data_IF_720908950124
#
_entry.id   IF_720908950124
#
_cell.length_a   1.000
_cell.length_b   1.000
_cell.length_c   1.000
_cell.angle_alpha   90.00
_cell.angle_beta   90.00
_cell.angle_gamma   90.00
#
_symmetry.space_group_name_H-M   'P 1'
#
loop_
_entity.id
_entity.type
_entity.pdbx_description
1 polymer ?
#
# COMPACT_ATOMS: atom_id res chain seq x y z
N UNK A 1 9.65 -17.66 10.80
CA UNK A 1 9.83 -17.62 9.25
C UNK A 1 10.33 -15.69 8.77
N UNK A 2 9.49 -14.65 9.49
CA UNK A 2 9.77 -13.21 9.11
C UNK A 2 11.14 -13.06 9.54
N UNK A 3 12.15 -12.89 10.85
CA UNK A 3 12.86 -12.89 11.28
C UNK A 3 14.35 -13.78 10.07
N UNK A 4 13.59 -14.51 9.80
CA UNK A 4 14.01 -15.59 8.53
C UNK A 4 14.46 -14.91 7.21
N UNK A 5 13.74 -14.44 6.67
CA UNK A 5 13.45 -13.49 5.62
C UNK A 5 14.27 -11.98 5.78
N UNK A 6 13.86 -11.64 7.14
CA UNK A 6 14.33 -9.97 7.26
C UNK A 6 16.18 -10.41 7.52
N UNK A 7 16.87 -11.73 7.67
CA UNK A 7 18.21 -11.71 7.81
C UNK A 7 18.89 -12.44 5.73
N UNK A 8 18.00 -12.03 4.95
CA UNK A 8 18.29 -11.53 3.83
C UNK A 8 17.88 -10.10 3.24
N UNK A 9 17.92 -9.18 4.25
CA UNK A 9 17.74 -8.16 4.14
C UNK A 9 18.44 -6.99 4.55
N UNK A 10 18.90 -6.10 3.76
CA UNK A 10 19.71 -4.73 4.71
C UNK A 10 18.84 -4.32 5.78
N UNK A 11 20.42 -4.49 6.81
CA UNK A 11 19.69 -3.80 7.91
C UNK A 11 18.71 -2.28 8.30
N UNK A 12 19.20 -1.42 7.53
CA UNK A 12 18.93 -0.17 6.97
C UNK A 12 16.98 -0.06 6.54
N UNK A 13 16.57 -1.70 5.75
CA UNK A 13 15.22 -1.54 5.88
C UNK A 13 14.32 -1.30 7.04
N UNK A 14 14.81 -1.75 8.12
CA UNK A 14 13.83 -1.36 9.37
C UNK A 14 13.34 0.06 9.56
N UNK A 15 14.29 1.04 8.98
CA UNK A 15 14.00 2.16 8.87
C UNK A 15 13.35 3.05 7.80
N UNK A 16 12.91 2.21 6.34
CA UNK A 16 12.23 2.27 5.01
C UNK A 16 10.85 2.38 5.58
N UNK A 17 10.27 2.94 4.92
CA UNK A 17 9.12 2.87 4.55
C UNK A 17 8.81 2.88 3.07
N UNK A 18 7.57 2.11 2.24
CA UNK A 18 7.50 1.38 1.03
C UNK A 18 8.24 2.60 -0.06
N UNK A 19 8.17 3.89 0.08
CA UNK A 19 8.67 4.68 -0.74
C UNK A 19 10.38 4.90 -0.87
N UNK A 20 10.72 4.74 0.63
CA UNK A 20 12.25 4.14 0.49
C UNK A 20 12.48 3.39 -0.24
N UNK A 21 11.83 2.16 -0.17
CA UNK A 21 12.00 1.43 -0.59
C UNK A 21 12.17 1.22 -2.54
N UNK A 22 11.02 2.00 -2.93
CA UNK A 22 10.94 2.15 -4.13
C UNK A 22 12.31 2.91 -4.83
N UNK A 23 12.67 4.16 -3.83
CA UNK A 23 13.57 4.66 -4.33
C UNK A 23 15.13 4.20 -4.77
N UNK A 24 15.00 3.45 -3.51
CA UNK A 24 16.66 2.39 -3.62
C UNK A 24 16.84 1.40 -4.90
N UNK A 25 15.44 0.83 -5.18
CA UNK A 25 15.18 0.19 -5.68
C UNK A 25 15.41 0.37 -6.95
N UNK A 26 15.14 1.95 -7.29
CA UNK A 26 14.68 2.57 -9.47
C UNK A 26 15.88 3.28 -9.14
N UNK A 27 16.91 3.61 -8.47
CA UNK A 27 18.08 4.48 -8.18
C UNK A 27 19.39 3.71 -7.93
N UNK A 28 19.50 3.10 -7.23
CA UNK A 28 20.78 2.39 -6.54
C UNK A 28 21.04 0.57 -7.78
N UNK A 29 20.02 0.10 -8.09
CA UNK A 29 20.22 -1.36 -8.43
C UNK A 29 20.99 -2.14 -7.39
N UNK A 30 20.69 -1.87 -6.71
CA UNK A 30 21.31 -3.09 -5.48
C UNK A 30 19.93 -4.19 -4.68
N UNK A 31 18.70 -3.39 -4.61
CA UNK A 31 17.72 -4.30 -4.24
C UNK A 31 16.86 -4.53 -5.48
N UNK A 32 17.07 -5.67 -5.93
CA UNK A 32 16.01 -6.79 -7.23
C UNK A 32 14.49 -7.14 -7.30
N UNK A 33 14.04 -6.95 -5.46
CA UNK A 33 13.07 -7.54 -5.59
C UNK A 33 12.76 -7.49 -3.75
N UNK A 34 11.25 -7.18 -3.80
CA UNK A 34 10.68 -6.75 -2.96
C UNK A 34 9.40 -7.74 -2.92
N UNK A 35 8.63 -8.45 -1.65
CA UNK A 35 7.85 -9.22 -2.25
C UNK A 35 6.50 -8.61 -1.57
N UNK A 36 6.39 -7.62 -0.91
CA UNK A 36 5.74 -6.57 0.04
C UNK A 36 6.24 -5.45 -0.06
N UNK A 37 5.24 -4.38 -0.60
CA UNK A 37 4.95 -3.50 -0.50
C UNK A 37 3.89 -2.46 -0.91
N UNK A 38 3.46 -0.98 -0.79
CA UNK A 38 2.45 -0.43 -1.36
C UNK A 38 2.72 -0.22 -2.73
N UNK A 39 1.96 -0.39 -3.96
CA UNK A 39 2.50 -0.21 -5.51
C UNK A 39 2.09 1.43 -5.75
N UNK A 40 3.36 1.97 -5.95
CA UNK A 40 3.19 3.38 -7.00
C UNK A 40 3.71 3.17 -8.25
N UNK A 41 2.60 3.48 -8.84
CA UNK A 41 2.45 3.25 -10.66
C UNK A 41 3.52 4.19 -11.39
N UNK A 42 4.01 5.60 -10.65
CA UNK A 42 5.13 6.22 -10.86
C UNK A 42 6.32 5.49 -11.11
N UNK A 43 6.79 4.74 -10.22
CA UNK A 43 8.09 4.02 -10.74
C UNK A 43 8.34 2.78 -12.15
N UNK A 44 6.73 2.76 -12.65
CA UNK A 44 6.83 2.09 -13.68
C UNK A 44 6.37 2.80 -14.68
N UNK A 45 6.72 4.33 -14.33
CA UNK A 45 6.43 5.18 -15.66
C UNK A 45 8.05 5.36 -16.50
N UNK A 46 7.85 6.05 -17.75
CA UNK A 46 9.57 6.13 -17.89
C UNK A 46 9.50 7.43 -18.01
N UNK A 47 10.48 7.44 -17.67
CA UNK A 47 11.49 9.32 -17.20
C UNK A 47 10.98 9.66 -16.14
N UNK A 48 10.70 8.57 -15.07
CA UNK A 48 10.03 9.07 -13.60
C UNK A 48 11.27 8.80 -12.31
N UNK A 49 12.09 7.66 -12.90
CA UNK A 49 12.93 7.33 -12.06
C UNK A 49 14.21 6.70 -12.68
N UNK A 50 15.66 6.56 -12.16
CA UNK A 50 16.87 5.82 -13.02
C UNK A 50 16.37 4.36 -14.13
N UNK A 51 15.50 3.42 -12.88
CA UNK A 51 15.43 2.35 -13.31
C UNK A 51 13.77 2.17 -12.85
N UNK A 52 13.19 1.30 -13.75
CA UNK A 52 11.92 1.28 -14.14
C UNK A 52 11.82 0.12 -13.13
N UNK A 53 10.62 0.22 -12.20
CA UNK A 53 10.32 -1.41 -11.29
C UNK A 53 9.08 -1.74 -12.35
N UNK A 54 9.11 -3.38 -12.11
CA UNK A 54 7.72 -3.90 -12.96
C UNK A 54 7.13 -4.54 -11.62
N UNK A 55 5.75 -4.02 -11.59
CA UNK A 55 4.90 -4.65 -10.22
C UNK A 55 4.32 -6.06 -11.27
N UNK A 56 4.21 -6.98 -10.39
CA UNK A 56 3.37 -8.14 -9.84
C UNK A 56 2.49 -8.17 -8.73
N UNK A 57 1.38 -9.15 -9.12
CA UNK A 57 0.39 -9.91 -7.99
C UNK A 57 1.55 -10.31 -6.72
N UNK A 58 0.98 -10.20 -6.08
CA UNK A 58 1.62 -10.79 -4.64
C UNK A 58 1.95 -12.13 -4.50
N UNK A 59 2.88 -12.63 -3.87
CA UNK A 59 3.55 -14.08 -3.65
C UNK A 59 2.62 -15.14 -3.19
N UNK A 60 2.57 -15.95 -3.67
CA UNK A 60 1.95 -17.01 -3.17
C UNK A 60 2.34 -18.00 -2.03
N UNK A 61 2.10 -18.81 -0.92
CA UNK A 61 2.42 -19.64 0.36
C UNK A 61 2.06 -20.80 -0.20
N UNK A 62 2.90 -22.23 -0.20
CA UNK A 62 2.18 -23.25 -0.60
C UNK A 62 0.55 -22.98 -1.60
N UNK A 63 0.93 -22.45 -2.79
CA UNK A 63 0.43 -22.46 -4.08
C UNK A 63 -1.15 -21.34 -3.59
N UNK A 64 -1.16 -20.83 -2.17
CA UNK A 64 -2.77 -19.87 -2.07
C UNK A 64 -2.00 -18.95 -2.07
N UNK A 65 -2.66 -17.42 -3.02
CA UNK A 65 -2.16 -16.52 -3.36
C UNK A 65 -1.97 -15.65 -1.90
N UNK A 66 -1.25 -15.13 -1.44
CA UNK A 66 -1.12 -13.79 -0.09
C UNK A 66 -2.23 -13.13 -0.28
N UNK A 67 -2.79 -12.36 0.51
CA UNK A 67 -3.49 -11.05 0.71
C UNK A 67 -2.70 -9.74 1.39
N UNK A 68 -3.02 -8.76 0.68
CA UNK A 68 -2.74 -7.55 0.83
C UNK A 68 -2.99 -6.64 1.78
N UNK A 69 -2.79 -5.71 2.76
CA UNK A 69 -3.84 -4.46 2.96
C UNK A 69 -4.02 -3.65 1.26
N UNK A 70 -5.35 -3.35 1.52
CA UNK A 70 -5.71 -2.61 0.74
C UNK A 70 -5.34 -1.36 1.21
N UNK A 71 -4.69 -0.27 0.20
CA UNK A 71 -4.20 1.19 -0.21
C UNK A 71 -5.30 1.96 -0.69
N UNK A 72 -5.42 3.09 -0.02
CA UNK A 72 -6.17 4.11 -0.86
C UNK A 72 -6.10 5.44 -0.21
N UNK A 73 -6.70 6.59 -1.26
CA UNK A 73 -6.57 7.57 -0.92
C UNK A 73 -8.52 8.36 -1.40
N UNK A 74 -8.59 9.19 -0.21
CA UNK A 74 -10.10 9.61 -0.73
C UNK A 74 -10.10 10.90 -0.97
N UNK A 75 -11.17 11.70 -1.40
CA UNK A 75 -11.33 13.50 -1.33
C UNK A 75 -12.61 13.13 -0.38
N UNK A 76 -11.87 14.47 0.50
CA UNK A 76 -12.94 14.49 1.81
C UNK A 76 -12.52 16.30 1.83
N UNK A 77 -14.32 16.84 1.53
CA UNK A 77 -14.94 17.96 2.01
C UNK A 77 -15.68 18.59 2.91
N UNK A 78 -14.47 19.72 2.96
CA UNK A 78 -14.76 20.56 4.39
C UNK A 78 -15.95 21.02 4.88
N UNK A 79 -16.49 19.82 5.63
CA UNK A 79 -18.06 20.82 6.18
C UNK A 79 -18.47 22.32 6.77
N UNK A 80 -17.20 23.30 6.74
CA UNK A 80 -16.79 24.57 6.35
C UNK A 80 -17.07 25.41 5.23
N UNK A 81 -17.08 24.12 4.16
CA UNK A 81 -17.12 25.33 2.80
C UNK A 81 -18.22 26.35 2.60
N UNK A 82 -18.18 27.23 2.19
CA UNK A 82 -19.33 27.72 1.88
C UNK A 82 -19.77 27.58 -0.07
N UNK A 83 -18.75 26.74 -0.53
CA UNK A 83 -19.39 26.05 -1.96
C UNK A 83 -19.82 24.67 -1.87
N UNK A 84 -20.81 24.62 -1.50
CA UNK A 84 -20.84 22.44 -0.97
C UNK A 84 -21.13 22.32 -2.44
N UNK A 85 -21.85 23.01 -3.09
CA UNK A 85 -22.39 21.62 -4.33
C UNK A 85 -21.28 21.83 -5.45
N UNK A 86 -20.56 22.89 -5.67
CA UNK A 86 -19.15 22.73 -6.68
C UNK A 86 -18.27 22.43 -6.03
N UNK A 87 -17.71 22.00 -4.59
CA UNK A 87 -17.29 20.70 -4.20
C UNK A 87 -17.39 19.25 -4.40
N UNK A 88 -18.68 19.17 -4.16
CA UNK A 88 -18.79 17.92 -4.42
C UNK A 88 -19.18 17.65 -6.07
N UNK A 89 -19.19 18.79 -6.99
CA UNK A 89 -18.98 18.21 -8.26
C UNK A 89 -17.71 17.82 -9.01
N UNK A 90 -17.33 19.36 -8.35
CA UNK A 90 -15.40 19.16 -8.55
C UNK A 90 -14.88 17.26 -8.24
N UNK A 91 -15.53 17.05 -6.72
CA UNK A 91 -15.19 15.28 -6.14
C UNK A 91 -15.68 14.18 -7.11
N UNK A 92 -16.97 14.62 -7.51
CA UNK A 92 -17.36 13.48 -8.42
C UNK A 92 -16.88 13.35 -9.99
N UNK A 93 -16.53 15.04 -10.51
CA UNK A 93 -15.48 14.84 -11.94
C UNK A 93 -14.48 14.38 -11.98
N UNK A 94 -13.68 14.65 -10.58
CA UNK A 94 -12.08 14.21 -10.15
C UNK A 94 -12.29 12.44 -9.91
N UNK A 95 -13.34 11.78 -9.98
CA UNK A 95 -13.15 10.62 -9.22
C UNK A 95 -14.25 10.01 -10.61
N UNK A 96 -14.33 10.35 -12.00
CA UNK A 96 -15.09 9.93 -12.79
C UNK A 96 -13.92 9.21 -13.70
N UNK A 97 -15.26 8.33 -14.39
CA UNK A 97 -13.91 7.30 -14.98
C UNK A 97 -13.01 7.79 -16.01
N UNK A 98 -13.83 9.18 -16.75
CA UNK A 98 -12.83 9.57 -17.62
C UNK A 98 -11.99 10.51 -17.41
N UNK A 99 -11.57 11.22 -16.42
CA UNK A 99 -11.23 11.54 -15.83
C UNK A 99 -9.84 11.30 -15.18
N UNK A 100 -10.28 9.96 -14.33
CA UNK A 100 -9.49 9.00 -13.43
C UNK A 100 -8.66 8.18 -14.92
N UNK A 101 -8.76 7.74 -16.40
CA UNK A 101 -8.32 7.03 -17.16
C UNK A 101 -7.65 8.36 -18.22
N UNK A 102 -7.73 10.01 -17.87
CA UNK A 102 -6.84 10.64 -18.85
C UNK A 102 -6.21 11.45 -17.85
N UNK A 103 -6.79 12.91 -17.54
CA UNK A 103 -6.07 14.06 -16.50
C UNK A 103 -5.54 13.58 -15.61
N UNK A 104 -6.20 12.57 -14.91
CA UNK A 104 -5.68 12.17 -13.65
C UNK A 104 -4.10 11.19 -13.69
N UNK A 105 -4.22 10.60 -14.35
CA UNK A 105 -3.15 9.76 -14.80
C UNK A 105 -1.99 10.27 -15.98
N UNK A 106 -2.32 10.92 -17.00
CA UNK A 106 -1.52 11.61 -17.31
C UNK A 106 -0.57 12.72 -16.52
N UNK A 107 -1.17 13.32 -15.55
CA UNK A 107 -0.70 14.21 -14.85
C UNK A 107 0.01 13.47 -13.61
N UNK A 108 -0.04 12.05 -13.79
CA UNK A 108 1.52 11.41 -12.75
C UNK A 108 0.01 10.20 -11.24
N UNK A 109 -0.95 10.68 -11.63
CA UNK A 109 -2.03 10.27 -10.22
C UNK A 109 -2.03 8.81 -10.59
N UNK A 110 -2.44 8.17 -9.40
CA UNK A 110 -2.56 6.50 -10.17
C UNK A 110 -4.55 6.08 -9.61
N UNK A 111 -4.87 5.72 -10.30
CA UNK A 111 -6.24 5.90 -10.56
C UNK A 111 -6.89 4.89 -9.23
N UNK A 112 -8.12 5.70 -9.07
CA UNK A 112 -8.82 4.61 -8.24
C UNK A 112 -9.89 3.54 -9.27
N UNK A 113 -10.22 4.47 -10.27
CA UNK A 113 -11.56 3.88 -10.67
C UNK A 113 -11.03 2.44 -11.44
N UNK A 114 -11.77 1.69 -11.85
CA UNK A 114 -11.67 0.39 -12.41
C UNK A 114 -11.32 0.43 -13.99
N UNK A 115 -12.20 1.48 -14.33
CA UNK A 115 -11.87 1.11 -15.86
C UNK A 115 -10.78 1.95 -16.55
N UNK A 116 -9.99 2.94 -15.37
CA UNK A 116 -8.39 3.22 -15.78
C UNK A 116 -7.38 1.92 -15.17
N UNK A 117 -7.69 1.16 -14.80
CA UNK A 117 -6.99 -0.33 -14.70
C UNK A 117 -6.87 -0.95 -15.53
N UNK A 118 -8.33 -1.43 -16.31
CA UNK A 118 -8.43 -1.88 -17.36
C UNK A 118 -7.78 -1.51 -18.59
N UNK A 119 -7.68 0.13 -19.15
CA UNK A 119 -7.47 0.55 -19.87
C UNK A 119 -5.95 -0.04 -20.58
N UNK A 120 -5.81 -0.09 -21.87
CA UNK A 120 -4.61 -0.78 -22.60
C UNK A 120 -3.69 0.03 -22.62
N UNK A 121 -4.08 1.56 -22.97
CA UNK A 121 -3.11 2.73 -23.10
C UNK A 121 -2.53 2.99 -21.69
N UNK A 122 -3.32 3.26 -21.01
CA UNK A 122 -2.74 3.34 -19.49
C UNK A 122 -1.17 2.42 -19.12
N UNK A 123 -1.78 1.07 -19.42
CA UNK A 123 -1.31 -0.11 -19.07
C UNK A 123 0.07 -0.57 -19.76
N UNK A 124 -0.02 0.24 -20.98
CA UNK A 124 0.92 -0.09 -21.75
C UNK A 124 2.33 0.75 -21.40
N UNK A 125 1.82 1.89 -20.54
CA UNK A 125 2.40 3.64 -20.40
C UNK A 125 2.96 3.14 -19.03
N UNK A 126 2.65 2.17 -17.86
CA UNK A 126 3.11 2.03 -16.97
C UNK A 126 3.72 0.18 -16.46
N UNK A 127 3.97 -0.34 -17.86
CA UNK A 127 4.87 -1.57 -17.80
C UNK A 127 3.50 -3.14 -17.41
N UNK A 128 2.24 -2.33 -17.56
CA UNK A 128 1.54 -3.39 -17.29
C UNK A 128 0.81 -3.00 -15.83
N UNK A 129 1.58 -2.27 -14.75
CA UNK A 129 1.38 -2.19 -13.36
C UNK A 129 -0.09 -2.81 -13.08
N UNK A 130 -0.84 -1.69 -13.58
CA UNK A 130 -2.73 -1.89 -13.44
C UNK A 130 -2.99 -3.36 -13.32
N UNK A 131 -2.71 -3.99 -14.52
CA UNK A 131 -2.93 -5.18 -14.84
C UNK A 131 -2.53 -6.35 -14.46
N UNK A 132 -1.15 -6.14 -14.04
CA UNK A 132 -0.03 -7.30 -13.25
C UNK A 132 -0.25 -7.16 -11.86
N UNK A 133 -1.06 -6.12 -11.06
CA UNK A 133 -1.29 -6.45 -10.03
C UNK A 133 -3.07 -6.23 -9.51
N UNK A 134 -3.83 -6.24 -10.94
CA UNK A 134 -5.44 -6.09 -10.52
C UNK A 134 -5.88 -7.49 -9.92
N UNK A 135 -5.40 -8.39 -9.26
CA UNK A 135 -5.99 -9.26 -8.99
C UNK A 135 -5.61 -8.97 -7.12
N UNK A 136 -4.47 -8.67 -7.13
CA UNK A 136 -3.80 -8.70 -6.04
C UNK A 136 -4.81 -7.62 -5.12
N UNK A 137 -5.45 -6.40 -6.09
CA UNK A 137 -5.68 -5.16 -5.37
C UNK A 137 -7.81 -5.49 -5.42
N UNK A 138 -7.90 -6.52 -6.43
CA UNK A 138 -9.63 -6.89 -5.99
C UNK A 138 -9.55 -8.09 -5.00
N UNK A 139 -8.78 -8.79 -4.29
CA UNK A 139 -8.31 -10.09 -3.24
C UNK A 139 -7.64 -9.35 -1.99
N UNK A 140 -7.68 -8.09 -1.74
CA UNK A 140 -7.15 -7.04 -0.93
C UNK A 140 -8.00 -7.21 0.17
N UNK A 141 -7.48 -6.98 1.48
CA UNK A 141 -7.75 -7.16 3.10
C UNK A 141 -8.19 -5.53 3.07
N UNK A 142 -9.43 -5.34 3.86
CA UNK A 142 -9.71 -4.11 4.27
C UNK A 142 -9.69 -3.97 5.62
N UNK A 143 -8.82 -2.80 6.38
CA UNK A 143 -8.15 -2.95 7.41
C UNK A 143 -9.42 -2.72 8.39
N UNK A 144 -9.36 -3.28 9.73
CA UNK A 144 -10.73 -3.04 10.91
C UNK A 144 -11.53 -1.12 10.92
N UNK A 145 -12.60 -1.08 10.90
CA UNK A 145 -12.95 0.28 10.99
C UNK A 145 -13.33 0.46 12.60
N UNK A 146 -13.29 -0.04 13.53
CA UNK A 146 -13.99 0.33 14.81
C UNK A 146 -12.88 1.30 15.47
N UNK A 147 -12.86 2.14 16.58
CA UNK A 147 -12.79 3.24 17.00
C UNK A 147 -10.99 2.76 17.64
N UNK A 148 -10.94 1.87 18.36
CA UNK A 148 -9.39 1.43 18.58
C UNK A 148 -8.24 1.32 17.70
N UNK A 149 -8.70 0.78 16.38
CA UNK A 149 -7.98 0.13 15.60
C UNK A 149 -6.37 0.92 15.21
N UNK A 150 -6.87 2.08 14.85
CA UNK A 150 -5.16 2.78 14.84
C UNK A 150 -4.37 2.86 15.50
N UNK A 151 -4.76 2.89 16.61
CA UNK A 151 -4.03 3.09 17.86
C UNK A 151 -3.31 1.66 18.40
N UNK A 152 -4.05 0.31 17.90
CA UNK A 152 -3.69 -0.88 18.47
C UNK A 152 -2.67 -1.42 17.29
N UNK A 153 -3.05 -0.94 15.79
CA UNK A 153 -2.00 -0.87 14.52
C UNK A 153 -0.41 -0.20 15.01
N UNK A 154 -0.47 0.86 15.05
CA UNK A 154 1.00 1.47 15.29
C UNK A 154 1.72 1.20 16.56
N UNK A 155 1.28 0.84 17.85
CA UNK A 155 1.26 -0.23 19.09
C UNK A 155 2.26 -1.51 18.71
N UNK A 156 1.12 -2.24 17.87
CA UNK A 156 1.62 -3.45 17.72
C UNK A 156 2.98 -3.48 16.62
N UNK A 157 2.83 -2.85 15.86
CA UNK A 157 3.79 -2.81 14.97
C UNK A 157 5.70 -2.62 15.40
N UNK A 158 5.45 -1.75 16.64
CA UNK A 158 6.36 -1.56 16.89
C UNK A 158 6.77 -2.86 17.74
N UNK A 159 5.91 -3.95 18.61
CA UNK A 159 6.38 -4.70 19.14
C UNK A 159 6.78 -6.28 17.99
N UNK A 160 6.17 -5.88 17.01
CA UNK A 160 6.32 -6.77 15.62
C UNK A 160 8.10 -6.44 15.40
N UNK A 161 8.21 -5.27 15.10
CA UNK A 161 9.57 -4.54 14.23
C UNK A 161 10.59 -4.97 15.41
N UNK A 162 10.29 -4.57 16.70
CA UNK A 162 11.48 -5.21 17.24
C UNK A 162 12.15 -6.95 17.53
N UNK A 163 10.78 -7.57 17.61
CA UNK A 163 11.07 -8.72 17.71
C UNK A 163 11.65 -9.34 15.98
N UNK A 164 11.55 -8.76 15.19
CA UNK A 164 11.98 -9.10 13.90
C UNK A 164 13.62 -8.73 13.99
N UNK A 165 13.86 -7.38 14.42
CA UNK A 165 15.14 -6.88 14.70
C UNK A 165 15.99 -7.87 15.51
N UNK A 166 15.68 -8.18 16.80
CA UNK A 166 16.20 -8.53 18.10
C UNK A 166 15.87 -9.75 18.23
N UNK A 167 14.68 -10.39 18.13
CA UNK A 167 14.64 -11.88 18.27
C UNK A 167 13.82 -11.83 19.98
N UNK A 168 13.83 -12.73 20.24
CA UNK A 168 13.32 -13.30 21.63
C UNK A 168 12.33 -14.08 21.35
N UNK A 169 11.20 -14.20 22.23
CA UNK A 169 10.20 -15.25 22.13
C UNK A 169 9.06 -14.89 21.55
N UNK A 170 8.55 -15.77 20.69
CA UNK A 170 7.46 -15.41 19.69
C UNK A 170 5.92 -15.86 20.68
N UNK A 171 6.16 -16.47 21.51
CA UNK A 171 4.80 -17.13 22.18
C UNK A 171 4.39 -15.19 22.93
N UNK A 172 5.48 -15.05 23.51
CA UNK A 172 5.50 -13.60 24.31
C UNK A 172 4.99 -12.04 23.51
N UNK A 173 5.21 -12.22 22.28
CA UNK A 173 4.62 -11.00 21.45
C UNK A 173 3.52 -11.31 21.11
N UNK A 174 3.24 -12.51 20.88
CA UNK A 174 1.60 -12.72 20.48
C UNK A 174 0.98 -12.51 21.44
N UNK A 175 1.12 -12.95 22.55
CA UNK A 175 0.42 -12.42 23.62
C UNK A 175 0.32 -11.30 24.15
N UNK A 176 1.22 -10.88 23.95
CA UNK A 176 1.10 -9.16 23.77
C UNK A 176 0.62 -8.66 22.89
N UNK A 177 0.61 -8.73 21.71
CA UNK A 177 -0.59 -8.60 20.77
C UNK A 177 -2.21 -8.37 21.02
N UNK A 178 -2.38 -9.93 21.81
CA UNK A 178 -3.35 -9.97 21.80
C UNK A 178 -3.93 -9.50 22.79
N UNK A 179 -3.36 -9.00 23.98
CA UNK A 179 -3.89 -8.02 24.93
C UNK A 179 -3.61 -6.88 24.53
N UNK A 180 -3.38 -6.29 23.76
CA UNK A 180 -3.22 -4.68 23.22
C UNK A 180 -4.67 -4.60 22.01
N UNK A 181 -4.74 -5.94 21.06
CA UNK A 181 -6.24 -5.82 21.09
C UNK A 181 -7.05 -6.03 21.26
N UNK A 182 -7.47 -6.71 22.29
CA UNK A 182 -8.34 -6.44 23.58
C UNK A 182 -8.69 -5.01 24.04
N UNK A 183 -7.76 -4.45 24.34
CA UNK A 183 -7.65 -3.33 24.68
C UNK A 183 -8.73 -2.49 23.84
N UNK A 184 -7.89 -2.25 23.00
CA UNK A 184 -8.20 -1.32 22.08
C UNK A 184 -9.58 -1.58 21.63
N UNK A 185 -9.88 -2.41 21.70
CA UNK A 185 -11.40 -2.89 21.67
C UNK A 185 -12.54 -2.23 22.49
N UNK A 186 -12.39 -2.45 24.16
CA UNK A 186 -13.15 -1.74 25.17
C UNK A 186 -13.01 -0.50 25.60
N UNK A 187 -12.04 0.15 24.88
CA UNK A 187 -12.04 1.60 25.39
C UNK A 187 -12.61 2.85 25.05
N UNK A 188 -13.55 2.21 23.71
CA UNK A 188 -14.38 3.34 22.83
C UNK A 188 -15.75 2.71 22.59
N UNK A 189 -16.19 1.66 23.70
CA UNK A 189 -17.32 1.60 23.88
C UNK A 189 -18.73 2.76 24.15
#
# INVERSE_FOLDING_TARGET
KMRDLASYCPQEMFNWDPISVHEVMASENKIYYCPFAYGYTNYSRRGYAKYLLKANDVVSFNGVPLHTVLGGTGLAISAKTKYTEEAVDFAAYAASSEIQKTIFFDNGGQPGHRSAWLDGENNRRCMNFFQDTLYTLDHSYLRPRYSGYLEFQDNAGDFVREYVMNGGNPQKIICKLNELYLISKEEKG
#
